data_IF_702290922855
#
_entry.id   IF_702290922855
#
_cell.length_a   1.000
_cell.length_b   1.000
_cell.length_c   1.000
_cell.angle_alpha   90.00
_cell.angle_beta   90.00
_cell.angle_gamma   90.00
#
_symmetry.space_group_name_H-M   'P 1'
#
loop_
_entity.id
_entity.type
_entity.pdbx_description
1 polymer ?
#
# COMPACT_ATOMS: atom_id res chain seq x y z
N UNK A 1 27.97 -22.62 -78.66
CA UNK A 1 28.27 -22.85 -77.20
C UNK A 1 28.70 -21.87 -76.07
N UNK A 2 29.18 -20.38 -76.73
CA UNK A 2 29.64 -19.61 -75.83
C UNK A 2 28.35 -18.89 -74.92
N UNK A 3 26.98 -18.57 -76.01
CA UNK A 3 25.45 -18.61 -75.45
C UNK A 3 25.16 -19.16 -74.06
N UNK A 4 25.82 -20.52 -74.34
CA UNK A 4 24.75 -21.54 -73.04
C UNK A 4 25.72 -21.20 -71.72
N UNK A 5 27.28 -20.96 -71.70
CA UNK A 5 27.44 -20.60 -70.24
C UNK A 5 27.50 -19.37 -69.74
N UNK A 6 27.28 -17.71 -71.20
CA UNK A 6 26.99 -16.69 -70.08
C UNK A 6 25.16 -17.15 -69.71
N UNK A 7 24.85 -17.43 -69.96
CA UNK A 7 23.31 -18.30 -69.18
C UNK A 7 23.86 -18.61 -68.00
N UNK A 8 24.21 -19.60 -67.92
CA UNK A 8 24.70 -20.52 -66.86
C UNK A 8 25.16 -19.70 -65.58
N UNK A 9 26.45 -19.08 -65.78
CA UNK A 9 26.91 -18.18 -64.99
C UNK A 9 26.30 -17.00 -64.60
N UNK A 10 24.98 -16.64 -65.38
CA UNK A 10 24.25 -15.18 -64.51
C UNK A 10 23.04 -16.12 -64.04
N UNK A 11 22.73 -17.20 -63.93
CA UNK A 11 21.47 -18.27 -63.33
C UNK A 11 22.24 -18.19 -61.86
N UNK A 12 23.79 -18.64 -61.44
CA UNK A 12 24.47 -18.94 -60.67
C UNK A 12 24.81 -17.78 -59.66
N UNK A 13 25.11 -16.70 -60.33
CA UNK A 13 24.98 -15.53 -59.88
C UNK A 13 23.78 -14.99 -59.17
N UNK A 14 22.94 -15.58 -59.37
CA UNK A 14 21.52 -15.37 -59.61
C UNK A 14 20.99 -15.90 -57.86
N UNK A 15 20.96 -17.21 -58.35
CA UNK A 15 21.18 -18.36 -56.57
C UNK A 15 21.81 -17.22 -56.09
N UNK A 16 23.19 -16.89 -56.18
CA UNK A 16 24.15 -16.50 -54.86
C UNK A 16 23.34 -15.27 -53.98
N UNK A 17 23.21 -14.52 -54.89
CA UNK A 17 22.17 -12.84 -54.46
C UNK A 17 21.24 -13.41 -54.08
N UNK A 18 19.91 -14.31 -54.30
CA UNK A 18 19.00 -14.74 -53.81
C UNK A 18 19.52 -15.07 -52.46
N UNK A 19 20.25 -15.97 -52.04
CA UNK A 19 20.64 -16.69 -51.04
C UNK A 19 21.34 -15.91 -50.22
N UNK A 20 22.38 -14.80 -50.08
CA UNK A 20 23.12 -13.46 -49.74
C UNK A 20 21.95 -12.86 -48.53
N UNK A 21 20.60 -12.45 -49.89
CA UNK A 21 19.22 -12.00 -49.36
C UNK A 21 18.59 -12.36 -48.63
N UNK A 22 18.52 -14.14 -48.41
CA UNK A 22 17.77 -14.69 -47.24
C UNK A 22 18.49 -14.92 -46.08
N UNK A 23 19.80 -15.02 -46.04
CA UNK A 23 20.62 -14.63 -44.86
C UNK A 23 20.29 -13.64 -44.41
N UNK A 24 20.15 -12.74 -44.96
CA UNK A 24 19.90 -11.19 -44.24
C UNK A 24 19.11 -11.33 -44.11
N UNK A 25 17.52 -11.39 -44.29
CA UNK A 25 16.33 -11.16 -43.79
C UNK A 25 16.45 -12.35 -42.53
N UNK A 26 16.88 -13.78 -42.68
CA UNK A 26 16.84 -14.42 -41.53
C UNK A 26 17.58 -13.79 -40.41
N UNK A 27 19.36 -13.41 -40.53
CA UNK A 27 19.69 -12.34 -39.80
C UNK A 27 18.75 -11.25 -39.07
N UNK A 28 18.24 -10.37 -39.68
CA UNK A 28 17.17 -9.30 -39.53
C UNK A 28 16.20 -10.04 -38.08
N UNK A 29 15.63 -10.97 -39.01
CA UNK A 29 14.52 -11.22 -38.05
C UNK A 29 15.10 -12.26 -36.91
N UNK A 30 15.84 -12.33 -37.02
CA UNK A 30 16.25 -13.21 -35.53
C UNK A 30 16.42 -12.40 -34.77
N UNK A 31 17.25 -11.28 -35.00
CA UNK A 31 17.63 -9.84 -33.94
C UNK A 31 15.96 -9.57 -33.84
N UNK A 32 15.25 -9.27 -34.15
CA UNK A 32 14.27 -8.52 -33.38
C UNK A 32 13.74 -9.69 -32.60
N UNK A 33 13.16 -11.09 -32.91
CA UNK A 33 12.92 -11.43 -31.91
C UNK A 33 13.86 -12.30 -31.02
N UNK A 34 14.89 -11.49 -31.07
CA UNK A 34 15.76 -11.55 -29.95
C UNK A 34 15.65 -10.88 -29.06
N UNK A 35 15.66 -9.36 -29.56
CA UNK A 35 15.67 -8.15 -28.89
C UNK A 35 13.76 -8.04 -28.36
N UNK A 36 12.93 -9.00 -28.94
CA UNK A 36 11.61 -8.86 -28.45
C UNK A 36 11.32 -9.74 -27.05
N UNK A 37 12.22 -10.51 -27.08
CA UNK A 37 12.49 -11.89 -25.69
C UNK A 37 13.57 -11.29 -25.09
N UNK A 38 13.90 -10.37 -25.29
CA UNK A 38 14.69 -9.47 -24.50
C UNK A 38 14.31 -8.82 -23.41
N UNK A 39 13.40 -7.73 -24.16
CA UNK A 39 12.26 -7.15 -23.90
C UNK A 39 11.29 -7.64 -22.94
N UNK A 40 10.64 -8.71 -23.32
CA UNK A 40 10.06 -9.62 -22.42
C UNK A 40 9.86 -9.87 -21.15
N UNK A 41 11.44 -10.34 -21.10
CA UNK A 41 12.23 -10.67 -19.95
C UNK A 41 12.52 -9.92 -19.09
N UNK A 42 13.14 -8.77 -19.25
CA UNK A 42 13.18 -7.45 -18.36
C UNK A 42 12.04 -7.09 -17.81
N UNK A 43 10.60 -6.81 -18.82
CA UNK A 43 9.54 -6.64 -18.40
C UNK A 43 8.73 -7.68 -16.96
N UNK A 44 9.35 -8.76 -17.37
CA UNK A 44 8.67 -9.93 -16.32
C UNK A 44 9.49 -9.52 -15.00
N UNK A 45 10.83 -9.43 -15.54
CA UNK A 45 11.85 -9.55 -14.34
C UNK A 45 11.66 -8.27 -13.15
N UNK A 46 11.18 -7.10 -13.82
CA UNK A 46 10.78 -5.99 -13.40
C UNK A 46 9.33 -6.34 -12.54
N UNK A 47 8.36 -6.62 -13.37
CA UNK A 47 7.24 -6.70 -12.14
C UNK A 47 7.46 -7.97 -11.25
N UNK A 48 8.24 -8.80 -11.11
CA UNK A 48 8.47 -9.97 -10.13
C UNK A 48 9.11 -9.08 -9.19
N UNK A 49 10.46 -8.21 -9.31
CA UNK A 49 11.02 -7.28 -8.32
C UNK A 49 9.62 -6.24 -7.70
N UNK A 50 8.59 -5.97 -8.37
CA UNK A 50 7.84 -4.90 -8.14
C UNK A 50 6.99 -5.44 -7.43
N UNK A 51 6.27 -6.35 -7.39
CA UNK A 51 5.56 -7.49 -6.94
C UNK A 51 6.00 -7.94 -6.09
N UNK A 52 7.52 -8.31 -5.20
CA UNK A 52 8.26 -8.40 -4.10
C UNK A 52 8.44 -7.57 -3.56
N UNK A 53 8.30 -6.12 -3.64
CA UNK A 53 8.69 -5.14 -2.88
C UNK A 53 7.27 -4.54 -2.29
N UNK A 54 6.03 -4.67 -3.44
CA UNK A 54 4.81 -4.79 -2.50
C UNK A 54 4.42 -5.28 -1.68
N UNK A 55 4.63 -6.44 -1.91
CA UNK A 55 4.04 -8.05 -0.95
C UNK A 55 4.75 -7.10 0.20
N UNK A 56 6.04 -7.37 0.30
CA UNK A 56 6.76 -6.47 1.58
C UNK A 56 6.58 -5.46 1.92
N UNK A 57 5.97 -4.87 1.45
CA UNK A 57 5.37 -3.10 1.89
C UNK A 57 4.10 -3.67 2.16
N UNK A 58 3.52 -4.48 1.86
CA UNK A 58 1.99 -4.53 2.81
C UNK A 58 1.98 -5.44 3.67
N UNK A 59 2.92 -6.21 3.75
CA UNK A 59 2.99 -7.31 5.18
C UNK A 59 3.19 -6.03 5.98
N UNK A 60 4.55 -5.09 6.10
CA UNK A 60 5.40 -4.18 7.14
C UNK A 60 3.89 -3.44 6.89
N UNK A 61 2.90 -2.80 6.50
CA UNK A 61 2.07 -1.93 7.23
C UNK A 61 1.32 -2.82 7.54
N UNK A 62 0.35 -4.15 7.01
CA UNK A 62 -0.34 -5.13 8.10
C UNK A 62 0.47 -4.93 9.48
N UNK A 63 1.68 -5.24 9.59
CA UNK A 63 2.05 -5.58 10.84
C UNK A 63 2.50 -4.29 11.76
N UNK A 64 2.63 -3.09 11.33
CA UNK A 64 2.56 -2.09 11.63
C UNK A 64 0.98 -1.40 12.15
N UNK A 65 0.11 -1.77 11.36
CA UNK A 65 -0.93 -1.37 11.50
C UNK A 65 -1.56 -2.34 13.04
N UNK A 66 -1.44 -3.74 12.90
CA UNK A 66 -1.59 -4.69 14.49
C UNK A 66 -1.59 -3.79 15.71
N UNK A 67 -0.13 -3.63 15.32
CA UNK A 67 1.19 -2.84 16.65
C UNK A 67 0.31 -1.64 17.46
N UNK A 68 0.33 -1.06 16.23
CA UNK A 68 -0.73 0.53 16.41
C UNK A 68 -2.02 0.43 16.82
N UNK A 69 -2.81 -0.75 16.75
CA UNK A 69 -4.00 -1.01 17.15
C UNK A 69 -3.85 -1.76 18.42
N UNK A 70 -2.96 -2.16 18.92
CA UNK A 70 -2.47 -3.23 20.39
C UNK A 70 -2.23 -2.05 21.17
N UNK A 71 -1.41 -1.60 20.75
CA UNK A 71 -0.69 -0.18 21.91
C UNK A 71 -1.78 1.07 21.74
N UNK A 72 -2.85 1.38 21.06
CA UNK A 72 -3.68 1.84 21.32
C UNK A 72 -4.70 1.35 22.45
N UNK A 73 -4.83 0.07 21.97
CA UNK A 73 -5.86 -0.46 22.83
C UNK A 73 -5.38 -0.55 24.32
N UNK A 74 -3.95 -0.80 24.69
CA UNK A 74 -3.50 -0.70 25.87
C UNK A 74 -3.41 0.13 26.27
N UNK A 75 -3.22 1.81 25.81
CA UNK A 75 -3.01 2.83 26.14
C UNK A 75 -5.00 3.09 26.59
N UNK A 76 -5.82 2.71 25.56
CA UNK A 76 -7.24 3.48 26.27
C UNK A 76 -7.70 2.21 27.98
N UNK A 77 -7.32 1.13 27.25
CA UNK A 77 -7.32 0.57 29.21
C UNK A 77 -6.48 0.57 30.41
N UNK A 78 -5.57 1.69 30.16
CA UNK A 78 -4.64 2.10 30.80
C UNK A 78 -5.39 3.12 31.84
N UNK A 79 -5.83 4.01 30.55
CA UNK A 79 -6.56 5.37 31.08
C UNK A 79 -8.23 4.97 31.42
N UNK A 80 -8.92 4.24 30.92
CA UNK A 80 -10.00 3.35 31.61
C UNK A 80 -9.67 2.51 33.58
N UNK A 81 -8.86 2.59 33.50
CA UNK A 81 -8.29 2.22 34.57
C UNK A 81 -8.09 3.50 35.64
N UNK A 82 -7.28 4.15 35.22
CA UNK A 82 -6.71 5.57 35.80
C UNK A 82 -8.01 5.93 36.07
N UNK A 83 -9.23 6.57 35.45
CA UNK A 83 -10.39 7.00 35.33
C UNK A 83 -11.15 6.18 36.29
N UNK A 84 -11.44 5.00 36.19
CA UNK A 84 -11.94 4.36 37.50
C UNK A 84 -11.39 4.39 38.63
N UNK A 85 -10.44 4.48 38.74
CA UNK A 85 -9.67 5.26 40.30
C UNK A 85 -9.69 6.23 40.28
N UNK A 86 -9.74 7.44 39.95
CA UNK A 86 -10.34 8.42 39.96
C UNK A 86 -11.58 8.72 40.32
N UNK A 87 -12.48 8.13 39.85
CA UNK A 87 -13.73 7.74 40.40
C UNK A 87 -13.92 7.15 41.71
N UNK A 88 -13.33 6.60 42.00
CA UNK A 88 -13.73 5.74 43.37
C UNK A 88 -13.01 6.58 44.51
N UNK A 89 -11.63 6.98 44.27
CA UNK A 89 -11.23 7.56 45.18
C UNK A 89 -12.21 9.34 45.74
N UNK A 90 -13.19 9.62 44.26
CA UNK A 90 -13.94 11.29 44.52
C UNK A 90 -15.19 10.72 44.83
N UNK A 91 -15.83 9.66 44.60
CA UNK A 91 -17.09 9.49 44.69
C UNK A 91 -17.89 9.85 45.87
N UNK A 92 -16.68 9.54 47.25
CA UNK A 92 -17.84 9.86 48.59
C UNK A 92 -17.41 11.05 49.02
N UNK A 93 -16.77 11.59 48.46
CA UNK A 93 -16.50 13.15 48.88
C UNK A 93 -17.30 14.00 48.11
N UNK A 94 -17.90 13.28 46.71
CA UNK A 94 -18.42 14.10 45.91
C UNK A 94 -20.58 14.11 46.21
N UNK A 95 -20.52 12.96 46.70
CA UNK A 95 -21.74 12.26 47.75
C UNK A 95 -22.05 13.21 48.82
N UNK A 96 -21.14 13.23 49.53
CA UNK A 96 -20.81 13.95 50.92
C UNK A 96 -21.41 15.16 50.79
N UNK A 97 -20.68 15.97 49.54
CA UNK A 97 -20.90 17.15 49.72
C UNK A 97 -22.52 17.55 48.63
N UNK A 98 -23.26 16.75 47.64
CA UNK A 98 -24.19 16.69 47.48
C UNK A 98 -25.27 16.59 48.78
N UNK A 99 -25.10 15.73 49.16
CA UNK A 99 -26.16 15.63 50.57
C UNK A 99 -26.20 16.99 51.31
N UNK A 100 -24.69 17.21 51.86
CA UNK A 100 -24.68 18.16 52.54
C UNK A 100 -26.01 19.65 51.73
N UNK A 101 -25.40 19.72 50.57
CA UNK A 101 -26.23 21.08 50.26
C UNK A 101 -27.80 21.02 49.72
N UNK A 102 -28.20 19.51 49.67
CA UNK A 102 -29.41 19.29 50.12
C UNK A 102 -30.23 19.26 51.18
N UNK A 103 -29.84 18.97 51.75
CA UNK A 103 -30.54 19.02 53.38
C UNK A 103 -29.86 20.41 53.79
N UNK A 104 -29.06 21.05 53.04
CA UNK A 104 -29.26 22.58 53.75
C UNK A 104 -30.14 23.05 53.41
N UNK A 105 -31.23 23.26 53.68
CA UNK A 105 -32.49 24.27 54.19
C UNK A 105 -32.19 25.50 54.48
N UNK A 106 -32.26 26.50 53.32
CA UNK A 106 -31.77 28.11 54.17
C UNK A 106 -33.18 28.70 53.66
N UNK A 107 -34.35 28.59 54.35
CA UNK A 107 -35.30 29.09 53.94
C UNK A 107 -34.96 31.11 53.85
N UNK A 108 -35.30 31.91 52.45
CA UNK A 108 -34.82 33.32 52.63
C UNK A 108 -36.23 33.62 52.12
N UNK A 109 -37.07 35.01 52.88
CA UNK A 109 -37.62 35.56 52.31
C UNK A 109 -37.90 36.19 51.32
N UNK A 110 -38.56 36.02 49.96
CA UNK A 110 -38.18 36.75 48.36
C UNK A 110 -37.98 38.42 48.75
N UNK A 111 -37.50 38.82 47.83
CA UNK A 111 -36.71 40.31 48.16
C UNK A 111 -37.73 41.27 48.36
N UNK A 112 -39.08 40.86 47.75
CA UNK A 112 -40.31 42.01 47.49
C UNK A 112 -41.13 41.31 48.77
N UNK A 113 -40.83 40.51 49.76
CA UNK A 113 -42.08 39.79 50.73
C UNK A 113 -42.50 41.46 51.46
N UNK A 114 -43.60 41.65 51.14
CA UNK A 114 -44.23 42.64 52.52
C UNK A 114 -44.62 41.93 53.63
N UNK A 115 -44.07 42.37 54.83
CA UNK A 115 -44.79 41.77 56.59
C UNK A 115 -45.26 43.43 56.83
N UNK A 116 -46.78 42.75 56.90
CA UNK A 116 -47.67 43.29 57.40
C UNK A 116 -47.70 43.76 59.30
#
# INVERSE_FOLDING_TARGET
>A
MLQSRGVSDLLAAEKKAQEIIEEARKRKNKRIKDAQNEAKHEIEQFKGERERRYKGLEQQQMGNRTQMTEESNKETQTQIAALKSQYDTNKQDLLQRIITLVCDIKPETHINARLE
#
